data_IF_163079567468
#
_entry.id   IF_163079567468
#
_cell.length_a   1.000
_cell.length_b   1.000
_cell.length_c   1.000
_cell.angle_alpha   90.00
_cell.angle_beta   90.00
_cell.angle_gamma   90.00
#
_symmetry.space_group_name_H-M   'P 1'
#
loop_
_entity.id
_entity.type
_entity.pdbx_description
1 polymer ?
#
# COMPACT_ATOMS: atom_id res chain seq x y z
N UNK A 1 -22.87 15.05 -17.50
CA UNK A 1 -22.62 13.68 -16.83
C UNK A 1 -21.23 13.67 -16.61
N UNK A 2 -20.61 15.22 -16.27
CA UNK A 2 -18.85 14.96 -16.04
C UNK A 2 -18.64 14.64 -14.26
N UNK A 3 -19.54 15.38 -13.76
CA UNK A 3 -19.46 15.18 -11.95
C UNK A 3 -18.96 13.94 -11.81
N UNK A 4 -19.82 12.85 -12.13
CA UNK A 4 -19.45 11.71 -11.56
C UNK A 4 -18.02 10.79 -11.94
N UNK A 5 -17.22 11.11 -12.88
CA UNK A 5 -16.20 10.77 -12.93
C UNK A 5 -14.97 11.57 -12.49
N UNK A 6 -14.84 12.62 -12.22
CA UNK A 6 -13.87 13.49 -11.36
C UNK A 6 -14.06 12.96 -10.06
N UNK A 7 -15.06 12.58 -9.48
CA UNK A 7 -15.48 12.23 -8.39
C UNK A 7 -15.03 10.88 -8.07
N UNK A 8 -15.16 9.63 -9.51
CA UNK A 8 -14.27 8.30 -9.09
C UNK A 8 -12.57 8.62 -9.02
N UNK A 9 -11.91 9.54 -10.00
CA UNK A 9 -10.68 9.76 -9.74
C UNK A 9 -10.31 10.44 -8.75
N UNK A 10 -11.29 11.10 -7.90
CA UNK A 10 -10.88 11.81 -6.66
C UNK A 10 -10.95 10.58 -5.58
N UNK A 11 -11.54 9.84 -5.75
CA UNK A 11 -11.59 8.46 -4.53
C UNK A 11 -10.84 8.23 -5.24
N UNK A 12 -10.48 7.56 -6.16
CA UNK A 12 -8.87 6.56 -6.57
C UNK A 12 -7.66 6.97 -6.05
N UNK A 13 -7.52 8.37 -6.21
CA UNK A 13 -6.83 9.20 -5.25
C UNK A 13 -6.48 8.92 -4.12
N UNK A 14 -7.51 9.60 -3.62
CA UNK A 14 -7.65 9.23 -1.68
C UNK A 14 -7.42 8.00 -1.41
N UNK A 15 -7.68 6.93 -1.86
CA UNK A 15 -7.49 5.30 -1.59
C UNK A 15 -5.62 5.09 -2.08
N UNK A 16 -5.33 5.26 -2.94
CA UNK A 16 -4.04 5.36 -3.46
C UNK A 16 -3.00 6.45 -2.09
N UNK A 17 -3.60 7.62 -1.38
CA UNK A 17 -2.74 7.61 -1.04
C UNK A 17 -2.64 7.33 0.99
N UNK A 18 -3.78 6.60 1.31
CA UNK A 18 -4.31 6.00 2.28
C UNK A 18 -3.23 4.57 2.46
N UNK A 19 -3.38 3.99 0.71
CA UNK A 19 -2.66 2.93 0.69
C UNK A 19 -1.00 2.94 1.21
N UNK A 20 0.00 4.23 0.33
CA UNK A 20 1.07 4.84 1.12
C UNK A 20 1.37 4.62 1.93
N UNK A 21 0.70 5.14 2.56
CA UNK A 21 0.57 5.63 4.35
C UNK A 21 0.41 4.30 4.82
N UNK A 22 -0.61 3.63 4.71
CA UNK A 22 -0.19 1.80 5.79
C UNK A 22 0.87 1.31 5.07
N UNK A 23 1.61 1.24 3.80
CA UNK A 23 3.04 0.69 3.18
C UNK A 23 3.88 1.07 4.26
N UNK A 24 3.95 2.87 4.40
CA UNK A 24 4.82 3.30 5.24
C UNK A 24 5.24 2.49 6.70
N UNK A 25 3.75 2.94 7.27
CA UNK A 25 3.62 2.55 8.23
C UNK A 25 4.05 0.88 8.58
N UNK A 26 4.12 0.02 7.77
CA UNK A 26 4.84 -1.39 7.94
C UNK A 26 6.10 -1.07 7.85
N UNK A 27 6.74 -0.27 7.18
CA UNK A 27 8.11 -0.05 7.16
C UNK A 27 8.97 0.62 8.37
N UNK A 28 7.72 1.12 8.82
CA UNK A 28 8.14 2.05 10.77
C UNK A 28 8.48 0.50 11.24
N UNK A 29 7.18 -0.29 11.07
CA UNK A 29 6.76 -1.20 12.57
C UNK A 29 8.27 -2.23 12.04
N UNK A 30 8.60 -2.72 10.86
CA UNK A 30 9.50 -3.68 10.34
C UNK A 30 10.92 -2.84 10.94
N UNK A 31 11.25 -1.79 10.69
CA UNK A 31 12.56 -1.07 11.68
C UNK A 31 12.65 -1.02 13.23
N UNK A 32 11.12 -0.40 13.58
CA UNK A 32 10.96 -0.55 15.06
C UNK A 32 11.57 -2.37 15.78
N UNK A 33 10.87 -3.16 14.83
CA UNK A 33 11.03 -4.50 15.40
C UNK A 33 12.47 -5.19 15.52
N UNK A 34 13.72 -4.59 14.16
CA UNK A 34 14.60 -4.59 14.16
C UNK A 34 15.47 -3.83 15.34
N UNK A 35 15.13 -2.68 15.82
CA UNK A 35 15.89 -1.71 16.82
C UNK A 35 15.74 -2.44 18.10
N UNK A 36 14.36 -2.86 18.11
CA UNK A 36 13.86 -4.01 19.40
C UNK A 36 14.95 -5.01 19.42
N UNK A 37 15.28 -6.14 18.50
CA UNK A 37 16.21 -7.10 18.17
C UNK A 37 17.62 -6.85 18.83
N UNK A 38 17.98 -4.83 18.10
CA UNK A 38 19.35 -5.11 18.22
C UNK A 38 19.83 -4.43 19.93
N UNK A 39 18.66 -3.69 20.42
CA UNK A 39 18.52 -2.88 22.17
C UNK A 39 18.56 -4.25 22.77
N UNK A 40 17.85 -5.43 22.40
CA UNK A 40 17.53 -6.73 23.78
C UNK A 40 17.59 -7.67 23.15
N UNK A 41 19.10 -8.00 22.46
CA UNK A 41 19.52 -9.27 21.64
C UNK A 41 19.59 -10.94 22.54
N UNK A 42 19.48 -10.46 23.96
CA UNK A 42 19.63 -11.72 25.16
C UNK A 42 18.47 -12.47 25.39
N UNK A 43 17.10 -10.99 24.95
CA UNK A 43 15.84 -11.62 25.87
C UNK A 43 14.58 -11.92 24.45
N UNK A 44 15.09 -11.53 23.37
CA UNK A 44 14.45 -12.32 22.40
C UNK A 44 14.45 -13.48 21.64
N UNK A 45 13.08 -13.86 22.05
CA UNK A 45 13.12 -15.26 21.20
C UNK A 45 13.62 -14.94 19.68
N UNK A 46 14.23 -15.69 18.62
CA UNK A 46 14.63 -15.36 17.46
C UNK A 46 13.20 -15.42 16.69
N UNK A 47 12.66 -16.79 16.92
CA UNK A 47 11.54 -17.10 15.20
C UNK A 47 10.42 -16.15 15.95
N UNK A 48 10.19 -15.37 17.51
CA UNK A 48 9.43 -14.59 17.88
C UNK A 48 9.45 -13.26 16.58
N UNK A 49 10.59 -13.14 16.64
CA UNK A 49 10.97 -11.81 16.21
C UNK A 49 10.47 -12.25 14.12
N UNK A 50 11.33 -13.56 13.83
CA UNK A 50 11.00 -13.72 12.25
C UNK A 50 9.27 -14.00 12.01
N UNK A 51 8.81 -14.25 13.35
CA UNK A 51 7.49 -14.38 13.10
C UNK A 51 6.43 -13.36 12.81
N UNK A 52 6.95 -12.35 13.37
CA UNK A 52 6.53 -11.04 13.71
C UNK A 52 6.45 -10.35 12.19
N UNK A 53 8.07 -10.25 12.28
CA UNK A 53 8.60 -9.82 10.94
C UNK A 53 7.95 -9.93 9.35
N UNK A 54 7.53 -11.75 9.38
CA UNK A 54 6.88 -11.89 8.03
C UNK A 54 5.67 -12.04 8.18
N UNK A 55 4.81 -11.70 9.39
CA UNK A 55 3.04 -11.11 9.24
C UNK A 55 3.22 -9.81 9.14
N UNK A 56 4.19 -8.68 9.16
CA UNK A 56 4.54 -7.32 8.59
C UNK A 56 4.48 -7.10 7.10
N UNK A 57 5.98 -8.74 6.90
CA UNK A 57 6.09 -8.12 5.25
C UNK A 57 4.58 -8.83 4.58
N UNK A 58 3.64 -9.77 5.10
CA UNK A 58 2.56 -10.20 4.51
C UNK A 58 1.66 -9.14 4.59
N UNK A 59 1.39 -8.74 5.38
CA UNK A 59 0.65 -7.02 5.21
C UNK A 59 1.22 -6.71 4.31
N UNK A 60 2.34 -5.68 4.43
CA UNK A 60 2.66 -4.91 3.53
C UNK A 60 2.30 -5.27 2.27
N UNK A 61 2.81 -6.46 1.75
CA UNK A 61 2.82 -7.01 0.26
C UNK A 61 1.26 -7.13 -0.33
N UNK A 62 0.35 -7.59 0.60
CA UNK A 62 -1.43 -7.20 1.02
C UNK A 62 -1.65 -5.84 0.08
N UNK A 63 -0.83 -5.16 0.86
CA UNK A 63 -1.11 -3.42 0.15
C UNK A 63 -0.32 -2.98 -0.95
N UNK A 64 0.95 -3.53 -0.81
CA UNK A 64 1.13 -3.65 -2.80
C UNK A 64 0.67 -4.29 -3.60
N UNK A 65 0.04 -4.49 -3.44
CA UNK A 65 -0.68 -5.89 -4.37
C UNK A 65 -2.28 -4.81 -4.76
N UNK A 66 -2.76 -4.23 -4.13
CA UNK A 66 -3.88 -3.45 -4.05
C UNK A 66 -3.44 -2.13 -4.32
N UNK A 67 -2.37 -1.83 -4.41
CA UNK A 67 -2.03 -0.48 -4.88
C UNK A 67 -1.81 -0.92 -5.89
N UNK A 68 -1.06 -2.03 -6.10
CA UNK A 68 -0.74 -2.05 -8.36
C UNK A 68 -1.92 -2.18 -8.85
N UNK A 69 -3.34 -3.02 -8.36
CA UNK A 69 -4.42 -2.98 -8.64
C UNK A 69 -5.01 -1.52 -9.15
N UNK A 70 -4.88 -0.96 -8.21
CA UNK A 70 -5.68 0.63 -8.37
C UNK A 70 -4.72 1.21 -9.56
N UNK A 71 -3.65 1.09 -8.95
CA UNK A 71 -2.97 1.74 -10.31
C UNK A 71 -3.30 1.17 -11.42
N UNK A 72 -3.70 0.54 -12.20
CA UNK A 72 -4.25 -0.31 -12.88
C UNK A 72 -5.33 0.21 -13.23
N UNK A 73 -6.33 0.21 -12.21
CA UNK A 73 -7.98 0.71 -12.54
C UNK A 73 -7.70 2.76 -12.80
N UNK A 74 -7.06 3.03 -12.46
CA UNK A 74 -6.49 4.83 -12.76
C UNK A 74 -6.40 4.60 -14.06
N UNK A 75 -5.31 4.35 -14.16
CA UNK A 75 -4.69 3.93 -16.06
C UNK A 75 -6.22 3.59 -17.27
N UNK A 76 -6.71 2.63 -16.76
CA UNK A 76 -7.75 2.34 -17.32
C UNK A 76 -9.28 3.34 -17.23
N UNK A 77 -9.48 4.08 -16.21
CA UNK A 77 -10.31 4.83 -16.29
C UNK A 77 -9.76 6.24 -16.78
N UNK A 78 -8.36 6.24 -16.87
CA UNK A 78 -8.10 7.79 -17.81
C UNK A 78 -7.86 7.46 -18.78
N UNK A 79 -7.46 6.32 -19.52
CA UNK A 79 -7.54 6.17 -21.30
C UNK A 79 -8.71 5.51 -21.88
N UNK A 80 -10.02 5.14 -21.00
CA UNK A 80 -10.86 5.26 -21.33
C UNK A 80 -11.31 6.74 -21.96
N UNK A 81 -10.77 7.93 -21.62
CA UNK A 81 -11.13 9.63 -21.82
C UNK A 81 -10.51 9.57 -23.08
N UNK A 82 -9.41 9.19 -23.80
CA UNK A 82 -9.15 9.45 -25.27
C UNK A 82 -9.62 8.64 -26.33
N UNK A 83 -10.62 7.61 -26.04
CA UNK A 83 -11.04 7.28 -26.90
C UNK A 83 -12.92 7.81 -27.31
N UNK A 84 -13.29 8.57 -26.06
CA UNK A 84 -14.58 9.16 -26.81
C UNK A 84 -14.18 10.87 -27.22
N UNK A 85 -13.17 11.27 -27.58
CA UNK A 85 -12.75 12.41 -28.66
C UNK A 85 -12.11 12.04 -30.28
N UNK A 86 -12.54 10.62 -30.42
CA UNK A 86 -11.78 10.50 -31.78
C UNK A 86 -12.91 10.12 -32.78
N UNK A 87 -13.97 10.46 -32.57
CA UNK A 87 -15.78 9.77 -33.05
C UNK A 87 -16.36 11.45 -33.09
#
# INVERSE_FOLDING_TARGET
>A
MHTKRSDKIELLIAEEEALQEKINTCEICVSAVLDAIVERQRDIHILTAEGILSSIHTISTDFQTELLHLKLEKIIVASSEMASHQI
#
